data_IF_237129639017
#
_entry.id   IF_237129639017
#
_cell.length_a   1.000
_cell.length_b   1.000
_cell.length_c   1.000
_cell.angle_alpha   90.00
_cell.angle_beta   90.00
_cell.angle_gamma   90.00
#
_symmetry.space_group_name_H-M   'P 1'
#
loop_
_entity.id
_entity.type
_entity.pdbx_description
1 polymer ?
#
# COMPACT_ATOMS: atom_id res chain seq x y z
N UNK A 1 -17.72 -11.69 -76.48
CA UNK A 1 -17.78 -13.74 -76.66
C UNK A 1 -16.58 -14.24 -76.71
N UNK A 2 -16.30 -14.72 -75.21
CA UNK A 2 -17.16 -14.82 -74.10
C UNK A 2 -16.16 -15.01 -72.72
N UNK A 3 -16.52 -14.30 -71.88
CA UNK A 3 -17.23 -15.24 -70.48
C UNK A 3 -16.64 -15.85 -69.72
N UNK A 4 -15.77 -15.21 -68.44
CA UNK A 4 -16.17 -16.29 -67.41
C UNK A 4 -15.85 -14.86 -65.91
N UNK A 5 -16.56 -15.29 -65.16
CA UNK A 5 -16.45 -14.99 -63.34
C UNK A 5 -15.81 -15.62 -62.89
N UNK A 6 -14.95 -15.41 -61.88
CA UNK A 6 -14.80 -15.97 -60.48
C UNK A 6 -14.64 -15.14 -59.62
N UNK A 7 -15.02 -15.06 -58.41
CA UNK A 7 -15.24 -13.95 -57.20
C UNK A 7 -14.42 -14.68 -56.09
N UNK A 8 -13.45 -13.78 -55.65
CA UNK A 8 -13.38 -13.88 -53.77
C UNK A 8 -12.49 -15.14 -52.75
N UNK A 9 -11.60 -14.73 -52.34
CA UNK A 9 -11.72 -14.87 -51.01
C UNK A 9 -11.20 -13.64 -49.87
N UNK A 10 -11.81 -12.48 -49.38
CA UNK A 10 -12.73 -12.96 -47.83
C UNK A 10 -11.45 -13.01 -46.65
N UNK A 11 -11.27 -11.83 -46.18
CA UNK A 11 -10.55 -11.95 -45.24
C UNK A 11 -8.99 -12.41 -44.47
N UNK A 12 -8.16 -11.38 -44.06
CA UNK A 12 -7.80 -11.69 -42.67
C UNK A 12 -7.21 -10.00 -42.58
N UNK A 13 -7.85 -9.12 -42.07
CA UNK A 13 -6.96 -8.77 -40.52
C UNK A 13 -6.22 -8.42 -40.32
N UNK A 14 -5.73 -7.28 -40.72
CA UNK A 14 -4.90 -6.09 -40.06
C UNK A 14 -3.68 -7.08 -39.03
N UNK A 15 -2.52 -7.47 -39.23
CA UNK A 15 -1.47 -8.05 -38.91
C UNK A 15 -1.26 -7.21 -37.34
N UNK A 16 -1.81 -7.50 -36.08
CA UNK A 16 -1.51 -7.44 -35.27
C UNK A 16 -0.26 -6.17 -34.97
N UNK A 17 -0.78 -4.98 -34.32
CA UNK A 17 0.36 -4.16 -33.95
C UNK A 17 -0.11 -4.32 -32.37
N UNK A 18 0.12 -5.53 -32.13
CA UNK A 18 0.87 -5.53 -30.56
C UNK A 18 2.47 -5.07 -30.52
N UNK A 19 2.12 -3.01 -30.22
CA UNK A 19 3.20 -2.48 -29.54
C UNK A 19 3.44 -3.49 -28.62
N UNK A 20 3.91 -4.60 -28.49
CA UNK A 20 5.16 -4.48 -26.45
C UNK A 20 5.33 -3.16 -26.60
N UNK A 21 4.98 -2.75 -25.37
CA UNK A 21 5.54 -1.21 -24.43
C UNK A 21 5.92 -2.17 -23.13
N UNK A 22 7.62 -2.07 -22.91
CA UNK A 22 8.24 -3.23 -21.67
C UNK A 22 7.72 -2.14 -20.15
N UNK A 23 6.40 -0.87 -19.94
CA UNK A 23 6.57 -0.66 -19.21
C UNK A 23 5.89 -1.72 -18.05
N UNK A 24 6.40 -2.35 -17.39
CA UNK A 24 6.28 -3.40 -16.63
C UNK A 24 5.77 -3.50 -15.30
N UNK A 25 5.09 -2.84 -15.50
CA UNK A 25 3.94 -3.69 -13.96
C UNK A 25 2.81 -4.63 -13.95
N UNK A 26 1.88 -4.68 -12.70
CA UNK A 26 0.90 -5.78 -13.24
C UNK A 26 -0.19 -5.14 -14.03
N UNK A 27 -1.25 -6.12 -14.57
CA UNK A 27 -2.25 -5.73 -15.34
C UNK A 27 -3.41 -5.46 -13.65
N UNK A 28 -4.69 -4.48 -13.76
CA UNK A 28 -5.72 -4.23 -12.82
C UNK A 28 -6.57 -5.72 -12.84
N UNK A 29 -6.24 -6.41 -12.96
CA UNK A 29 -6.76 -7.86 -12.74
C UNK A 29 -5.56 -8.44 -11.94
N UNK A 30 -4.91 -8.47 -12.45
CA UNK A 30 -3.67 -9.45 -11.31
C UNK A 30 -3.73 -8.81 -9.82
N UNK A 31 -3.26 -7.36 -10.25
CA UNK A 31 -3.44 -6.32 -9.19
C UNK A 31 -4.48 -6.33 -7.96
N UNK A 32 -5.75 -6.93 -8.82
CA UNK A 32 -6.97 -7.04 -8.03
C UNK A 32 -6.60 -8.15 -6.84
N UNK A 33 -6.11 -9.16 -7.83
CA UNK A 33 -6.36 -11.03 -6.96
C UNK A 33 -5.25 -10.84 -6.12
N UNK A 34 -4.33 -9.64 -5.94
CA UNK A 34 -3.03 -9.73 -5.27
C UNK A 34 -3.31 -8.85 -3.83
N UNK A 35 -4.49 -8.35 -4.22
CA UNK A 35 -5.00 -7.32 -3.01
C UNK A 35 -5.82 -7.78 -2.37
N UNK A 36 -6.65 -8.56 -2.76
CA UNK A 36 -7.55 -10.02 -2.08
C UNK A 36 -6.57 -11.09 -1.39
N UNK A 37 -5.63 -11.57 -2.24
CA UNK A 37 -4.75 -11.88 -1.19
C UNK A 37 -3.90 -11.52 -0.23
N UNK A 38 -3.32 -9.86 0.00
CA UNK A 38 -2.71 -8.90 1.36
C UNK A 38 -3.86 -8.61 1.68
N UNK A 39 -5.12 -8.91 1.70
CA UNK A 39 -6.07 -8.78 2.68
C UNK A 39 -6.11 -10.34 3.81
N UNK A 40 -5.22 -11.05 3.32
CA UNK A 40 -5.23 -12.35 4.26
C UNK A 40 -3.64 -12.29 5.07
N UNK A 41 -3.02 -11.30 4.84
CA UNK A 41 -1.70 -10.72 5.37
C UNK A 41 -1.74 -10.15 6.90
N UNK A 42 -1.27 -10.53 8.14
CA UNK A 42 -1.89 -10.44 9.41
C UNK A 42 -1.91 -9.40 10.44
N UNK A 43 -0.42 -8.28 9.40
CA UNK A 43 -1.28 -6.62 9.69
C UNK A 43 -2.34 -6.56 9.28
N UNK A 44 -2.25 -6.81 7.98
CA UNK A 44 -3.93 -6.27 7.33
C UNK A 44 -5.11 -6.16 7.92
N UNK A 45 -5.14 -7.92 8.13
CA UNK A 45 -5.99 -8.13 9.15
C UNK A 45 -6.35 -7.49 10.66
N UNK A 46 -5.17 -7.25 11.09
CA UNK A 46 -5.37 -6.44 12.06
C UNK A 46 -5.82 -5.08 12.31
N UNK A 47 -5.13 -4.50 11.54
CA UNK A 47 -5.78 -3.70 11.24
C UNK A 47 -7.60 -3.12 10.86
N UNK A 48 -7.75 -3.87 9.63
CA UNK A 48 -9.15 -4.40 9.65
C UNK A 48 -10.50 -4.85 10.73
N UNK A 49 -9.63 -5.83 11.70
CA UNK A 49 -10.38 -5.86 12.67
C UNK A 49 -10.37 -4.77 14.10
N UNK A 50 -9.43 -3.88 13.92
CA UNK A 50 -9.77 -2.80 14.67
C UNK A 50 -10.38 -1.69 14.21
N UNK A 51 -10.08 -1.46 12.83
CA UNK A 51 -11.09 -0.20 12.29
C UNK A 51 -12.77 -0.95 11.93
N UNK A 52 -13.16 -2.20 12.23
CA UNK A 52 -14.65 -3.07 12.45
C UNK A 52 -14.68 -2.55 13.93
N UNK A 53 -14.13 -2.87 14.32
CA UNK A 53 -14.35 -2.12 16.11
C UNK A 53 -14.39 -0.92 16.50
N UNK A 54 -13.56 -0.14 15.44
CA UNK A 54 -13.85 1.57 15.67
C UNK A 54 -15.06 2.05 15.04
N UNK A 55 -15.93 1.22 14.39
CA UNK A 55 -17.26 1.30 13.63
C UNK A 55 -17.11 1.87 12.04
N UNK A 56 -15.68 1.69 11.78
CA UNK A 56 -15.18 2.00 10.52
C UNK A 56 -14.79 0.57 9.62
N UNK A 57 -15.70 0.08 9.10
CA UNK A 57 -15.57 -1.73 8.30
C UNK A 57 -14.67 -1.14 7.16
N UNK A 58 -13.88 -1.99 6.89
CA UNK A 58 -13.49 -1.66 5.05
C UNK A 58 -13.85 -2.72 4.60
N UNK A 59 -14.16 -2.53 3.27
CA UNK A 59 -14.84 -3.60 2.82
C UNK A 59 -13.87 -3.10 1.34
N UNK A 60 -13.83 -4.80 0.92
CA UNK A 60 -13.00 -5.14 -0.82
C UNK A 60 -13.26 -3.35 -1.45
N UNK A 61 -14.67 -3.52 -1.50
CA UNK A 61 -14.99 -1.97 -2.55
C UNK A 61 -14.53 -1.04 -2.02
N UNK A 62 -13.62 -0.45 -1.37
CA UNK A 62 -13.47 0.39 -0.96
C UNK A 62 -11.69 0.34 -1.37
N UNK A 63 -11.12 -0.58 -1.83
CA UNK A 63 -9.65 -1.19 -2.37
C UNK A 63 -9.74 -0.97 -4.19
N UNK A 64 -9.02 -0.16 -4.50
CA UNK A 64 -9.58 0.04 -5.80
C UNK A 64 -7.75 0.01 -6.70
N UNK A 65 -7.80 -0.78 -7.21
CA UNK A 65 -6.69 -1.29 -8.14
C UNK A 65 -7.03 -0.16 -9.59
N UNK A 66 -6.13 0.60 -9.88
CA UNK A 66 -6.15 1.30 -10.29
C UNK A 66 -4.56 1.82 -11.61
N UNK A 67 -4.81 1.83 -12.70
CA UNK A 67 -3.66 2.41 -13.12
C UNK A 67 -3.27 3.85 -13.06
N UNK A 68 -1.41 3.96 -11.94
CA UNK A 68 -1.56 5.61 -11.84
C UNK A 68 -0.47 6.58 -13.66
N UNK A 69 -0.74 7.42 -13.64
CA UNK A 69 0.01 8.04 -14.98
C UNK A 69 1.27 8.67 -14.13
N UNK A 70 1.69 8.72 -12.91
CA UNK A 70 2.42 9.52 -11.81
C UNK A 70 3.14 8.54 -11.19
N UNK A 71 4.33 7.99 -11.87
CA UNK A 71 5.11 7.34 -11.64
C UNK A 71 5.89 7.28 -10.04
N UNK A 72 5.79 8.17 -9.70
CA UNK A 72 6.53 8.80 -8.38
C UNK A 72 5.22 8.14 -7.22
N UNK A 73 3.98 7.98 -7.46
CA UNK A 73 2.88 7.15 -6.56
C UNK A 73 2.67 5.72 -6.38
N UNK A 74 2.50 5.30 -5.22
CA UNK A 74 2.36 3.74 -5.42
C UNK A 74 0.71 3.56 -4.65
N UNK A 75 0.53 4.04 -4.56
CA UNK A 75 -1.18 3.88 -3.90
C UNK A 75 -1.31 5.70 -3.17
N UNK A 76 -2.83 5.55 -2.56
CA UNK A 76 -3.21 6.43 -1.83
C UNK A 76 -4.21 6.42 -1.63
N UNK A 77 -4.72 7.05 -0.05
CA UNK A 77 -5.92 7.07 0.85
C UNK A 77 -6.49 8.35 0.80
N UNK A 78 -7.85 8.33 -0.02
CA UNK A 78 -9.06 9.20 0.60
C UNK A 78 -9.90 9.03 1.30
N UNK A 79 -10.59 9.67 2.55
CA UNK A 79 -11.54 9.85 3.23
C UNK A 79 -12.85 10.04 2.06
N UNK A 80 -13.84 8.85 2.52
CA UNK A 80 -14.84 8.21 1.85
C UNK A 80 -14.34 7.84 0.72
N UNK A 81 -13.34 7.81 -0.25
CA UNK A 81 -13.43 7.45 -1.33
C UNK A 81 -12.44 5.71 -1.59
N UNK A 82 -11.91 5.95 -0.15
CA UNK A 82 -11.26 4.47 -0.25
C UNK A 82 -9.78 4.45 -0.40
N UNK A 83 -8.96 2.96 -0.62
CA UNK A 83 -7.78 2.97 -1.17
C UNK A 83 -7.42 2.44 -2.02
N UNK A 84 -6.45 4.00 -2.66
CA UNK A 84 -6.01 3.48 -4.45
C UNK A 84 -4.81 2.68 -4.42
N UNK A 85 -4.41 1.94 -5.44
CA UNK A 85 -3.32 1.23 -5.70
C UNK A 85 -2.67 1.16 -6.98
N UNK A 86 -1.96 1.66 -7.65
CA UNK A 86 -0.97 2.23 -8.49
C UNK A 86 -0.60 0.59 -9.10
N UNK A 87 -0.87 -0.35 -9.76
CA UNK A 87 -1.00 -1.75 -9.98
C UNK A 87 0.17 -1.13 -11.04
N UNK A 88 0.21 -0.92 -12.04
CA UNK A 88 1.24 -0.54 -13.17
C UNK A 88 2.34 0.39 -12.28
N UNK A 89 2.76 0.08 -11.20
CA UNK A 89 4.02 0.14 -10.45
C UNK A 89 4.44 -0.85 -10.02
N UNK A 90 3.80 -1.92 -10.20
CA UNK A 90 3.98 -3.09 -8.99
C UNK A 90 3.69 -4.32 -9.82
N UNK A 91 5.24 -5.12 -9.13
CA UNK A 91 5.58 -6.26 -9.65
C UNK A 91 5.36 -7.61 -8.42
N UNK A 92 5.21 -7.33 -6.90
CA UNK A 92 5.53 -8.41 -6.38
C UNK A 92 4.24 -7.90 -5.18
N UNK A 93 4.42 -9.23 -4.57
CA UNK A 93 3.04 -8.88 -3.51
C UNK A 93 3.43 -7.89 -2.65
N UNK A 94 5.02 -8.30 -1.97
CA UNK A 94 5.01 -7.26 -0.56
C UNK A 94 4.51 -5.69 -1.17
N UNK A 95 5.39 -5.64 -2.42
CA UNK A 95 4.87 -3.98 -2.61
C UNK A 95 3.41 -3.81 -2.29
N UNK A 96 2.31 -4.75 -2.83
CA UNK A 96 1.14 -4.53 -2.87
C UNK A 96 0.77 -4.35 -1.10
N UNK A 97 1.27 -5.27 -0.10
CA UNK A 97 1.22 -5.40 1.26
C UNK A 97 1.58 -4.66 1.70
N UNK A 98 2.49 -3.81 1.29
CA UNK A 98 3.44 -2.62 1.86
C UNK A 98 2.32 -1.25 1.32
N UNK A 99 1.76 -1.16 1.04
CA UNK A 99 1.15 0.15 0.00
C UNK A 99 -0.38 -0.08 0.97
N UNK A 100 -0.88 -1.45 0.93
CA UNK A 100 -2.36 -1.61 1.88
C UNK A 100 -2.17 -1.18 2.94
N UNK A 101 -0.79 -1.83 3.35
CA UNK A 101 -0.98 -1.38 5.37
C UNK A 101 -0.65 0.09 5.20
N UNK A 102 -0.03 0.68 4.57
CA UNK A 102 0.34 2.12 4.66
C UNK A 102 -1.01 3.11 4.57
N UNK A 103 -2.00 2.56 3.48
CA UNK A 103 -3.20 3.53 3.15
C UNK A 103 -4.09 2.88 4.44
N UNK A 104 -4.01 1.85 4.89
CA UNK A 104 -4.91 1.12 5.96
C UNK A 104 -4.54 1.86 6.93
N UNK A 105 -3.28 2.09 7.14
CA UNK A 105 -2.94 3.11 8.97
C UNK A 105 -3.93 4.51 8.12
N UNK A 106 -3.76 5.59 7.06
CA UNK A 106 -4.51 6.17 6.73
C UNK A 106 -5.35 6.59 6.91
N UNK A 107 -6.36 5.64 6.56
CA UNK A 107 -8.02 5.39 7.12
C UNK A 107 -8.18 5.00 8.00
N UNK A 108 -7.02 4.12 9.24
CA UNK A 108 -7.13 3.83 10.65
C UNK A 108 -7.39 5.19 11.37
N UNK A 109 -6.32 6.31 11.20
CA UNK A 109 -6.14 7.38 11.53
C UNK A 109 -7.56 8.33 11.30
N UNK A 110 -7.99 8.51 9.99
CA UNK A 110 -8.77 9.27 9.61
C UNK A 110 -10.34 8.42 10.52
N UNK A 111 -10.54 7.05 10.73
CA UNK A 111 -11.65 6.56 11.06
C UNK A 111 -11.74 7.11 12.88
N UNK A 112 -10.50 6.80 13.61
CA UNK A 112 -10.19 7.19 15.02
C UNK A 112 -9.78 8.21 15.63
N UNK A 113 -9.54 9.21 14.76
CA UNK A 113 -9.52 10.56 15.19
C UNK A 113 -10.30 11.44 14.95
N UNK A 114 -10.92 11.97 16.51
CA UNK A 114 -11.95 12.71 16.31
C UNK A 114 -11.99 14.25 15.23
N UNK A 115 -10.80 14.80 14.81
CA UNK A 115 -10.43 16.55 14.59
C UNK A 115 -9.53 15.96 13.14
N UNK A 116 -9.16 14.72 12.30
CA UNK A 116 -8.40 14.82 11.69
C UNK A 116 -8.51 15.42 10.33
N UNK A 117 -7.75 16.59 10.16
CA UNK A 117 -7.64 17.43 9.05
C UNK A 117 -6.26 17.09 7.85
N UNK A 118 -6.88 16.78 6.90
CA UNK A 118 -5.94 16.30 5.80
C UNK A 118 -5.14 17.72 4.73
N UNK A 119 -5.75 18.50 5.49
CA UNK A 119 -5.35 20.00 4.57
C UNK A 119 -5.00 20.38 6.13
N UNK A 120 -4.41 20.16 7.27
CA UNK A 120 -3.57 20.45 7.95
C UNK A 120 -1.87 19.93 8.21
N UNK A 121 -1.17 20.22 7.67
CA UNK A 121 0.56 20.03 7.32
C UNK A 121 0.72 19.03 8.64
N UNK A 122 0.41 19.39 10.00
CA UNK A 122 0.90 18.50 11.28
C UNK A 122 0.28 17.16 11.36
N UNK A 123 -1.04 16.95 10.80
CA UNK A 123 -1.51 16.10 10.97
C UNK A 123 -1.70 15.37 10.10
N UNK A 124 -1.30 15.82 9.06
CA UNK A 124 -0.75 14.80 7.94
C UNK A 124 0.73 14.16 8.16
N UNK A 125 1.43 15.03 8.05
CA UNK A 125 2.62 14.59 8.67
C UNK A 125 3.16 13.43 9.97
N UNK A 126 1.89 13.72 10.69
CA UNK A 126 1.84 12.93 12.13
C UNK A 126 1.34 10.85 11.26
N UNK A 127 0.43 11.31 10.45
CA UNK A 127 0.30 10.39 9.98
C UNK A 127 1.07 8.76 8.83
N UNK A 128 1.83 10.36 7.87
CA UNK A 128 2.78 9.37 7.41
C UNK A 128 3.98 9.26 8.06
N UNK A 129 4.22 9.59 9.00
CA UNK A 129 5.12 9.19 10.03
C UNK A 129 4.79 7.87 10.69
N UNK A 130 3.52 7.77 11.19
CA UNK A 130 2.84 6.17 11.23
C UNK A 130 2.52 5.57 10.09
N UNK A 131 2.60 5.60 9.35
CA UNK A 131 2.25 4.43 8.08
C UNK A 131 3.94 4.31 7.68
N UNK A 132 4.22 4.93 7.53
CA UNK A 132 6.08 4.54 7.12
C UNK A 132 6.69 3.88 8.09
N UNK A 133 6.48 3.78 9.28
CA UNK A 133 7.00 2.77 10.85
C UNK A 133 6.21 1.98 10.87
N UNK A 134 4.87 1.65 10.71
CA UNK A 134 4.14 0.27 10.96
C UNK A 134 4.01 -0.52 9.79
N UNK A 135 4.05 0.10 8.45
CA UNK A 135 4.21 -0.62 7.55
C UNK A 135 5.41 -1.46 7.09
N UNK A 136 5.79 -0.77 7.77
CA UNK A 136 7.41 -1.22 7.32
C UNK A 136 7.98 -1.24 6.01
N UNK A 137 8.07 0.02 5.51
CA UNK A 137 8.50 0.63 4.73
C UNK A 137 10.24 1.45 5.31
N UNK A 138 10.19 1.53 6.84
CA UNK A 138 11.36 2.26 7.03
C UNK A 138 11.98 0.86 7.82
N UNK A 139 11.81 -0.30 7.50
CA UNK A 139 12.45 -1.35 7.99
C UNK A 139 13.85 -1.27 7.52
N UNK A 140 15.03 -1.57 8.77
CA UNK A 140 16.11 -2.08 8.03
C UNK A 140 16.87 -2.17 7.22
N UNK A 141 16.59 -3.34 6.82
CA UNK A 141 16.86 -4.54 6.00
C UNK A 141 16.38 -3.53 3.96
N UNK A 142 15.36 -3.19 4.45
CA UNK A 142 14.60 -1.99 2.94
C UNK A 142 15.66 -1.01 2.89
N UNK A 143 16.28 -0.53 3.97
CA UNK A 143 16.64 1.20 4.07
C UNK A 143 18.18 0.93 3.81
N UNK A 144 18.54 0.21 4.44
CA UNK A 144 20.07 -0.81 4.35
C UNK A 144 20.38 -1.12 2.53
N UNK A 145 19.47 -1.52 1.89
CA UNK A 145 19.18 -1.88 0.55
C UNK A 145 19.26 -0.40 -0.41
N UNK A 146 18.02 0.81 0.27
CA UNK A 146 17.91 1.60 -0.25
C UNK A 146 19.22 2.40 0.06
N UNK A 147 20.39 2.22 1.09
CA UNK A 147 21.66 3.08 0.78
C UNK A 147 21.69 3.92 2.28
N UNK A 148 20.58 3.82 2.77
CA UNK A 148 20.81 4.43 4.05
C UNK A 148 21.85 3.90 5.50
N UNK A 149 22.22 4.27 5.63
CA UNK A 149 23.19 4.04 7.35
C UNK A 149 23.08 4.81 8.24
N UNK A 150 22.28 5.90 8.37
CA UNK A 150 22.37 6.69 9.19
C UNK A 150 21.37 6.48 10.72
N UNK A 151 22.03 6.13 11.33
CA UNK A 151 21.44 5.77 12.73
C UNK A 151 21.06 7.02 13.33
N UNK A 152 20.21 7.78 13.47
CA UNK A 152 20.02 8.40 14.57
C UNK A 152 18.42 8.31 15.35
N UNK A 153 18.47 8.13 16.57
CA UNK A 153 17.73 7.85 17.59
C UNK A 153 16.47 9.06 17.79
N UNK A 154 15.38 7.79 17.98
CA UNK A 154 13.72 8.82 17.62
C UNK A 154 12.97 8.31 18.43
N UNK A 155 13.07 6.76 19.27
CA UNK A 155 11.70 6.24 19.49
C UNK A 155 12.15 4.95 20.67
N UNK A 156 12.82 6.44 22.12
CA UNK A 156 12.66 5.30 23.04
C UNK A 156 10.89 6.29 23.79
N UNK A 157 10.44 7.23 23.17
CA UNK A 157 9.55 7.25 23.88
C UNK A 157 8.55 7.41 23.54
N UNK A 158 8.02 7.40 22.34
CA UNK A 158 6.86 6.93 21.23
C UNK A 158 6.35 5.15 21.69
N UNK A 159 7.21 3.94 21.83
CA UNK A 159 6.74 3.30 22.20
C UNK A 159 6.14 2.98 23.82
N UNK A 160 6.28 3.75 24.54
CA UNK A 160 6.02 3.73 25.78
C UNK A 160 4.46 4.38 25.80
N UNK A 161 4.49 5.17 24.98
CA UNK A 161 3.21 6.39 24.94
C UNK A 161 2.39 5.46 24.38
N UNK A 162 2.43 4.71 22.76
CA UNK A 162 1.64 3.87 22.59
C UNK A 162 1.18 3.07 23.44
N UNK A 163 1.84 1.93 23.79
CA UNK A 163 1.67 0.65 24.76
C UNK A 163 1.03 1.17 25.85
N UNK A 164 1.29 2.42 26.90
CA UNK A 164 0.78 2.78 27.67
C UNK A 164 -0.82 2.97 27.58
N UNK A 165 -1.36 4.00 26.42
CA UNK A 165 -2.64 4.86 25.48
C UNK A 165 -3.45 2.96 25.05
N UNK A 166 -2.99 2.11 24.86
CA UNK A 166 -3.48 1.13 24.76
C UNK A 166 -4.14 0.18 25.90
N UNK A 167 -3.92 -0.17 26.54
CA UNK A 167 -3.85 -0.87 28.11
C UNK A 167 -2.96 -2.12 27.35
N UNK A 168 -2.06 -2.49 26.40
CA UNK A 168 -1.86 -4.15 25.99
C UNK A 168 -0.28 -4.32 27.03
N UNK A 169 0.25 -4.06 27.88
CA UNK A 169 1.30 -4.41 28.50
C UNK A 169 0.74 -4.86 29.89
N UNK A 170 0.84 -6.26 29.76
CA UNK A 170 1.10 -7.13 31.12
C UNK A 170 2.17 -7.12 31.48
N UNK A 171 2.76 -7.48 32.95
CA UNK A 171 4.09 -7.18 32.88
C UNK A 171 4.69 -8.35 33.23
N UNK A 172 6.14 -8.26 32.48
CA UNK A 172 7.65 -8.75 32.43
C UNK A 172 7.41 -9.88 31.82
N UNK A 173 8.19 -10.24 30.69
CA UNK A 173 9.17 -11.18 30.93
C UNK A 173 10.47 -11.50 29.85
N UNK A 174 11.67 -10.72 29.64
CA UNK A 174 13.10 -11.28 29.68
C UNK A 174 13.42 -10.70 28.18
N UNK A 175 14.38 -9.83 28.32
CA UNK A 175 14.99 -9.26 27.25
C UNK A 175 16.03 -9.94 26.17
N UNK A 176 15.77 -9.74 25.04
CA UNK A 176 16.95 -10.16 23.69
C UNK A 176 16.84 -8.95 22.81
N UNK A 177 18.06 -8.01 23.17
CA UNK A 177 18.46 -7.14 21.86
C UNK A 177 17.21 -6.23 21.16
N UNK A 178 17.58 -5.01 21.24
CA UNK A 178 18.17 -4.12 21.35
C UNK A 178 18.86 -4.50 19.69
N UNK A 179 18.29 -3.22 18.43
CA UNK A 179 19.56 -3.07 17.21
C UNK A 179 18.10 -2.47 16.15
N UNK A 180 17.44 -1.81 16.34
CA UNK A 180 16.74 -1.71 15.26
C UNK A 180 15.49 0.00 15.38
N UNK A 181 16.52 0.99 15.45
CA UNK A 181 16.13 1.91 15.51
C UNK A 181 16.77 2.90 15.01
N UNK A 182 16.63 3.87 13.73
CA UNK A 182 17.73 4.55 12.88
C UNK A 182 17.41 4.52 11.24
N UNK A 183 16.68 4.24 10.79
CA UNK A 183 16.74 4.02 9.15
C UNK A 183 15.29 4.72 8.55
N UNK A 184 14.50 5.56 8.99
CA UNK A 184 13.50 6.47 8.43
C UNK A 184 14.32 7.74 7.85
N UNK A 185 14.63 7.27 6.49
CA UNK A 185 14.88 8.62 6.01
C UNK A 185 13.88 9.52 5.59
N UNK A 186 13.36 10.57 5.91
CA UNK A 186 12.28 11.30 5.08
C UNK A 186 12.94 12.33 4.43
#
# INVERSE_FOLDING_TARGET
MEGEAAAVPIVSASTSDETNNPNAGMSQEGCTDRIREGLKHPTVRFLREQMEKAGCPVWMRLLLAINCRDQGSAGGYASKRGITICCNHMTFQDEINQVLIHELIHACDDCRAKNMDWKNCAHHACSEIRANHLSGDCHYKRELLRGFMKIRGHEQALNKLILQNLNLVQPERSQSKLIYVGFCAV
#
